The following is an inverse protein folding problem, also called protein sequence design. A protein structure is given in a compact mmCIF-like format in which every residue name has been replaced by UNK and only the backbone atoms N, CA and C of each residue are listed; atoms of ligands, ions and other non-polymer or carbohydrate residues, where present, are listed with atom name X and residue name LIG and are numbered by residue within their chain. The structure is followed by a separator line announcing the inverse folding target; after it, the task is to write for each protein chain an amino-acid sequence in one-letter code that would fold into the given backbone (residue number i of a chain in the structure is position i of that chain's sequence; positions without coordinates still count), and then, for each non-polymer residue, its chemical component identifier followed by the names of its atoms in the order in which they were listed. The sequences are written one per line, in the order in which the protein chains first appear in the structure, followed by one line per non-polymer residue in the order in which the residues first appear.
data_IF_695351791280
#
_entry.id   IF_695351791280
#
_cell.length_a   1.000
_cell.length_b   1.000
_cell.length_c   1.000
_cell.angle_alpha   90.00
_cell.angle_beta   90.00
_cell.angle_gamma   90.00
#
_symmetry.space_group_name_H-M   'P 1'
#
loop_
_entity.id
_entity.type
_entity.pdbx_description
1 polymer ?
#
# COMPACT_ATOMS: atom_id res chain seq x y z
N UNK A 1 -1.91 -6.90 -2.49
CA UNK A 1 -1.67 -7.35 -3.42
C UNK A 1 -2.52 -8.12 -4.52
N UNK A 2 -3.17 -7.43 -5.69
CA UNK A 2 -4.07 -8.26 -6.63
C UNK A 2 -3.62 -9.47 -7.23
N UNK A 3 -3.14 -10.46 -6.77
CA UNK A 3 -2.31 -11.63 -7.79
C UNK A 3 -3.30 -13.00 -7.23
N UNK A 4 -4.60 -12.64 -6.79
CA UNK A 4 -4.96 -14.14 -6.46
C UNK A 4 -6.76 -13.41 -7.08
N UNK A 5 -7.85 -14.26 -6.38
CA UNK A 5 -9.01 -14.37 -6.40
C UNK A 5 -9.66 -12.72 -6.89
N UNK A 6 -9.38 -11.84 -6.08
CA UNK A 6 -9.49 -10.16 -6.55
C UNK A 6 -9.35 -9.66 -7.78
N UNK A 7 -8.12 -10.57 -8.16
CA UNK A 7 -7.35 -9.61 -9.13
C UNK A 7 -7.37 -10.62 -10.50
N UNK A 8 -6.16 -10.85 -10.71
CA UNK A 8 -5.74 -11.61 -12.00
C UNK A 8 -5.20 -13.30 -11.31
N UNK A 9 -6.10 -14.27 -11.46
CA UNK A 9 -5.70 -15.38 -11.04
C UNK A 9 -4.36 -15.44 -12.14
N UNK A 10 -3.60 -16.66 -11.42
CA UNK A 10 -2.12 -16.84 -11.86
C UNK A 10 -1.96 -18.06 -10.99
N UNK A 11 -1.19 -18.75 -12.21
CA UNK A 11 -0.51 -20.25 -11.77
C UNK A 11 0.56 -19.93 -10.95
N UNK A 12 1.15 -20.85 -9.93
CA UNK A 12 2.37 -20.60 -9.08
C UNK A 12 3.85 -20.37 -9.68
N UNK A 13 4.14 -20.88 -10.65
CA UNK A 13 5.15 -20.29 -11.45
C UNK A 13 5.09 -19.05 -11.73
N UNK A 14 3.70 -18.22 -12.24
CA UNK A 14 3.44 -17.48 -13.00
C UNK A 14 4.34 -15.70 -11.52
N UNK A 15 3.54 -16.57 -10.50
CA UNK A 15 3.39 -16.12 -9.22
C UNK A 15 4.80 -15.60 -8.77
N UNK A 16 6.08 -16.78 -8.70
CA UNK A 16 6.98 -17.06 -8.64
C UNK A 16 8.24 -16.36 -10.07
N UNK A 17 7.88 -16.03 -10.68
CA UNK A 17 8.55 -15.00 -11.84
C UNK A 17 8.44 -13.67 -11.70
N UNK A 18 6.97 -13.05 -11.11
CA UNK A 18 6.50 -11.77 -10.61
C UNK A 18 7.63 -11.50 -9.54
N UNK A 19 7.62 -12.49 -8.51
CA UNK A 19 8.43 -12.22 -7.31
C UNK A 19 10.08 -11.89 -7.70
N UNK A 20 10.27 -12.48 -8.38
CA UNK A 20 11.38 -12.96 -8.85
C UNK A 20 12.22 -11.15 -9.56
N UNK A 21 10.92 -10.80 -10.49
CA UNK A 21 11.53 -9.60 -11.34
C UNK A 21 11.08 -9.08 -10.14
N UNK A 22 10.66 -8.88 -9.31
CA UNK A 22 9.65 -7.39 -8.55
C UNK A 22 11.23 -7.41 -7.78
N UNK A 23 12.20 -8.10 -7.22
CA UNK A 23 13.22 -8.20 -6.36
C UNK A 23 14.42 -7.82 -7.33
N UNK A 24 14.56 -8.33 -8.67
CA UNK A 24 15.88 -8.10 -9.59
C UNK A 24 15.52 -6.53 -9.80
N UNK A 25 14.28 -5.83 -9.91
CA UNK A 25 13.65 -4.40 -10.31
C UNK A 25 14.06 -3.77 -8.86
N UNK A 26 14.65 -4.13 -7.85
CA UNK A 26 14.98 -3.65 -6.40
C UNK A 26 13.69 -3.36 -5.16
N UNK A 27 12.67 -4.11 -5.77
CA UNK A 27 11.34 -4.05 -5.14
C UNK A 27 10.96 -5.19 -3.95
N UNK A 28 11.55 -5.12 -2.78
CA UNK A 28 11.71 -5.89 -1.72
C UNK A 28 10.60 -5.66 -0.67
N UNK A 29 9.73 -4.90 -1.01
CA UNK A 29 8.55 -4.96 0.11
C UNK A 29 7.30 -5.48 -0.34
N UNK A 30 6.48 -6.58 0.25
CA UNK A 30 5.08 -7.26 -0.36
C UNK A 30 4.44 -6.65 0.14
N UNK A 31 3.23 -5.68 -0.16
CA UNK A 31 2.19 -5.38 0.83
C UNK A 31 0.52 -6.63 0.57
N UNK A 32 0.50 -6.75 1.59
CA UNK A 32 -0.56 -7.76 1.67
C UNK A 32 -1.54 -7.62 2.53
N UNK A 33 -2.84 -8.08 2.81
CA UNK A 33 -4.11 -8.37 3.70
C UNK A 33 -4.41 -9.68 3.72
N UNK A 34 -5.01 -9.96 5.34
CA UNK A 34 -5.59 -11.12 5.78
C UNK A 34 -6.67 -11.51 4.63
N UNK A 35 -7.60 -10.64 4.31
CA UNK A 35 -8.87 -10.17 3.85
C UNK A 35 -8.86 -10.54 2.05
N UNK A 36 -7.39 -10.45 1.77
CA UNK A 36 -7.32 -10.26 0.33
C UNK A 36 -7.32 -11.34 -0.58
N UNK A 37 -8.56 -11.53 -1.52
CA UNK A 37 -8.84 -12.80 -2.04
C UNK A 37 -9.48 -13.97 -1.87
N UNK A 38 -10.55 -13.54 -0.90
CA UNK A 38 -11.25 -13.89 0.19
C UNK A 38 -10.61 -14.64 1.37
N UNK A 39 -9.49 -14.26 2.25
CA UNK A 39 -8.59 -15.09 2.72
C UNK A 39 -7.47 -16.20 1.92
N UNK A 40 -7.16 -15.66 0.83
CA UNK A 40 -6.53 -17.07 0.06
C UNK A 40 -5.09 -16.19 0.00
N UNK A 41 -5.12 -14.80 -0.70
CA UNK A 41 -3.84 -14.70 -1.23
C UNK A 41 -2.37 -14.42 -0.42
N UNK A 42 -2.51 -14.45 0.97
CA UNK A 42 -1.15 -14.86 1.67
C UNK A 42 -0.61 -16.16 1.41
N UNK A 43 -1.68 -17.52 1.70
CA UNK A 43 -1.33 -18.57 1.65
C UNK A 43 -0.59 -18.76 0.35
N UNK A 44 -1.13 -18.22 -0.66
CA UNK A 44 -0.76 -18.28 -2.40
C UNK A 44 0.25 -17.56 -2.53
N UNK A 45 0.80 -16.76 -2.07
CA UNK A 45 2.09 -15.81 -1.89
C UNK A 45 3.33 -16.51 -1.23
N UNK A 46 2.98 -17.13 0.31
CA UNK A 46 4.00 -17.54 0.35
C UNK A 46 4.39 -19.06 0.28
N UNK A 47 3.32 -19.85 -0.45
CA UNK A 47 4.09 -20.81 -1.28
C UNK A 47 4.57 -20.51 -2.61
N UNK A 48 4.71 -19.63 -3.18
CA UNK A 48 5.09 -19.24 -3.98
C UNK A 48 6.71 -18.39 -3.92
N UNK A 49 6.44 -17.75 -2.74
CA UNK A 49 8.04 -17.31 -2.08
C UNK A 49 8.72 -18.12 -1.97
N UNK A 50 8.21 -19.51 -1.05
CA UNK A 50 9.07 -20.20 -0.62
C UNK A 50 9.73 -21.20 -1.73
N UNK A 51 9.15 -21.24 -2.86
CA UNK A 51 9.87 -21.65 -4.15
C UNK A 51 10.63 -20.78 -5.14
N UNK A 52 10.67 -19.27 -4.77
CA UNK A 52 11.79 -18.48 -5.41
C UNK A 52 13.13 -18.29 -5.34
N UNK A 53 13.89 -18.90 -4.16
CA UNK A 53 14.72 -19.37 -4.02
C UNK A 53 15.74 -17.84 -3.41
N UNK A 54 14.19 -16.81 -2.99
CA UNK A 54 14.49 -15.87 -2.18
C UNK A 54 15.06 -15.93 -1.27
N UNK A 55 15.68 -14.91 -0.11
CA UNK A 55 15.30 -15.26 0.99
C UNK A 55 15.09 -14.25 1.93
N UNK A 56 14.40 -14.99 3.08
CA UNK A 56 13.45 -14.48 3.95
C UNK A 56 13.79 -12.94 4.53
N UNK A 57 15.07 -12.70 4.69
CA UNK A 57 15.31 -10.98 5.19
C UNK A 57 15.93 -10.58 4.32
N UNK A 58 15.88 -10.98 2.80
CA UNK A 58 15.94 -9.78 1.62
C UNK A 58 14.63 -9.23 1.28
N UNK A 59 13.72 -9.57 2.06
CA UNK A 59 12.46 -8.71 1.53
C UNK A 59 11.73 -8.66 2.88
N UNK A 60 10.69 -7.52 2.26
CA UNK A 60 9.98 -7.03 3.68
C UNK A 60 8.35 -7.55 3.69
N UNK A 61 7.63 -7.99 4.38
CA UNK A 61 6.10 -8.64 4.26
C UNK A 61 5.38 -8.12 5.35
N UNK A 62 4.66 -6.97 4.48
CA UNK A 62 3.55 -6.29 5.17
C UNK A 62 2.26 -6.77 5.11
N UNK A 63 1.59 -6.87 6.21
CA UNK A 63 0.29 -7.38 6.18
C UNK A 63 -0.96 -6.77 6.82
N UNK A 64 -1.92 -6.49 6.68
CA UNK A 64 -3.26 -6.00 7.68
C UNK A 64 -3.96 -6.62 7.93
N UNK A 65 -5.04 -6.33 9.00
CA UNK A 65 -5.84 -6.80 10.03
C UNK A 65 -7.09 -6.27 10.18
N UNK A 66 -8.27 -6.47 10.81
CA UNK A 66 -8.97 -6.07 11.41
C UNK A 66 -10.63 -5.66 10.61
N UNK A 67 -10.13 -5.72 9.58
CA UNK A 67 -11.52 -6.32 8.49
C UNK A 67 -12.19 -7.35 8.81
N UNK A 68 -13.07 -7.96 8.83
CA UNK A 68 -14.10 -9.10 9.15
C UNK A 68 -15.01 -8.74 7.99
N UNK A 69 -14.19 -9.76 6.79
CA UNK A 69 -15.38 -9.63 6.12
C UNK A 69 -16.46 -11.25 5.71
N UNK A 70 -17.35 -10.68 5.08
CA UNK A 70 -18.57 -11.73 4.47
C UNK A 70 -17.91 -12.42 3.52
N UNK A 71 -17.81 -13.43 3.67
CA UNK A 71 -17.07 -14.64 2.71
C UNK A 71 -17.44 -16.14 2.93
N UNK A 72 -17.35 -17.05 1.80
CA UNK A 72 -17.86 -18.27 1.90
C UNK A 72 -16.92 -19.34 3.40
N UNK A 73 -15.60 -18.26 3.67
CA UNK A 73 -14.57 -19.09 4.40
C UNK A 73 -14.97 -18.47 6.04
N UNK A 74 -16.09 -17.46 5.86
CA UNK A 74 -16.15 -17.11 7.39
C UNK A 74 -17.00 -16.93 7.48
N UNK A 75 -17.75 -17.19 9.06
CA UNK A 75 -19.34 -17.45 9.38
C UNK A 75 -19.61 -16.08 9.94
N UNK A 76 -19.44 -14.44 9.14
CA UNK A 76 -20.13 -13.47 9.59
C UNK A 76 -21.47 -13.00 8.39
N UNK A 77 -22.00 -12.24 9.68
CA UNK A 77 -23.47 -11.72 8.95
C UNK A 77 -23.00 -10.30 8.16
N UNK A 78 -22.41 -9.89 8.52
CA UNK A 78 -22.05 -8.13 8.37
C UNK A 78 -20.54 -8.12 8.05
N UNK A 79 -19.96 -6.99 7.42
CA UNK A 79 -18.85 -6.55 7.47
C UNK A 79 -18.78 -5.65 8.42
N UNK A 80 -17.81 -6.07 9.67
CA UNK A 80 -17.49 -5.20 10.23
C UNK A 80 -15.54 -5.04 10.63
N UNK A 81 -15.91 -4.40 11.56
CA UNK A 81 -14.46 -3.82 11.91
C UNK A 81 -14.04 -4.65 13.28
N UNK A 82 -12.91 -5.56 13.66
CA UNK A 82 -12.90 -6.40 15.02
C UNK A 82 -11.57 -5.64 15.05
N UNK A 83 -11.14 -5.44 16.44
CA UNK A 83 -9.40 -4.86 16.91
C UNK A 83 -9.54 -5.68 18.45
N UNK A 84 -10.18 -6.51 18.74
CA UNK A 84 -10.65 -7.26 19.78
C UNK A 84 -9.07 -8.22 19.58
N UNK A 85 -8.13 -8.09 21.13
CA UNK A 85 -7.16 -8.85 21.11
C UNK A 85 -6.75 -10.42 20.78
N UNK A 86 -7.88 -11.08 20.82
CA UNK A 86 -7.94 -12.62 20.16
C UNK A 86 -7.78 -12.44 18.91
N UNK A 87 -8.95 -11.38 18.64
CA UNK A 87 -8.69 -11.66 16.73
C UNK A 87 -7.27 -10.88 16.42
N UNK A 88 -7.27 -9.74 16.94
CA UNK A 88 -5.62 -9.76 15.99
C UNK A 88 -4.59 -10.62 16.28
N UNK A 89 -4.57 -11.27 17.54
CA UNK A 89 -3.28 -12.40 17.80
C UNK A 89 -3.91 -13.63 16.43
N UNK A 90 -5.17 -14.15 16.45
CA UNK A 90 -5.35 -15.04 15.90
C UNK A 90 -5.33 -14.74 13.84
N UNK A 91 -5.39 -13.11 13.59
CA UNK A 91 -5.08 -12.69 12.39
C UNK A 91 -3.99 -12.63 12.22
N UNK A 92 -3.19 -12.26 12.71
CA UNK A 92 -1.52 -12.70 12.67
C UNK A 92 -0.62 -13.92 12.62
N UNK A 93 -1.20 -14.90 13.47
CA UNK A 93 -1.20 -15.96 13.51
C UNK A 93 -1.27 -16.73 12.23
N UNK A 94 -2.42 -16.57 11.72
CA UNK A 94 -2.38 -16.57 10.53
C UNK A 94 -2.26 -16.35 9.00
N UNK A 95 -1.47 -15.46 9.13
CA UNK A 95 -1.28 -14.42 8.22
C UNK A 95 0.89 -14.84 8.24
N UNK A 96 1.50 -15.41 9.20
CA UNK A 96 2.35 -15.93 9.54
C UNK A 96 2.68 -17.42 8.94
N UNK A 97 1.53 -18.55 9.13
CA UNK A 97 1.03 -19.52 8.62
C UNK A 97 1.14 -19.55 7.49
N UNK A 98 0.63 -18.81 6.98
CA UNK A 98 -0.02 -18.44 5.19
C UNK A 98 0.95 -18.23 4.42
N UNK A 99 2.10 -16.54 4.84
CA UNK A 99 2.89 -16.56 4.54
C UNK A 99 4.17 -17.13 4.86
N UNK A 100 4.11 -18.40 5.22
CA UNK A 100 5.55 -19.13 5.55
C UNK A 100 6.53 -18.39 6.14
N UNK A 101 6.09 -17.49 7.07
CA UNK A 101 7.94 -16.47 7.89
C UNK A 101 6.89 -16.48 9.52
N UNK A 102 7.98 -16.17 10.40
CA UNK A 102 8.28 -16.16 11.87
C UNK A 102 7.79 -15.12 12.18
N UNK A 103 7.81 -13.86 11.37
CA UNK A 103 7.61 -12.92 12.01
C UNK A 103 7.04 -11.85 10.31
N UNK A 104 6.42 -10.77 10.66
CA UNK A 104 5.95 -9.89 9.77
C UNK A 104 6.58 -8.77 9.75
N UNK A 105 7.61 -7.67 8.91
CA UNK A 105 8.50 -6.47 8.90
C UNK A 105 7.02 -5.29 9.79
N UNK A 106 6.32 -5.37 8.98
CA UNK A 106 5.37 -4.28 9.15
C UNK A 106 3.63 -4.67 9.33
N UNK A 107 3.06 -4.94 10.97
CA UNK A 107 1.52 -4.72 10.41
C UNK A 107 0.58 -3.52 10.93
N UNK A 108 -0.13 -4.00 9.63
CA UNK A 108 -1.59 -2.43 9.30
C UNK A 108 -2.51 -2.55 10.27
N UNK A 109 -3.14 -1.81 10.89
CA UNK A 109 -4.62 -1.89 11.27
C UNK A 109 -5.53 -1.32 9.76
N UNK A 110 -6.58 -2.34 9.48
CA UNK A 110 -6.77 -2.02 8.01
C UNK A 110 -7.42 -0.56 7.61
N UNK A 111 -8.46 -0.55 8.56
CA UNK A 111 -9.23 0.41 8.55
C UNK A 111 -9.58 1.03 10.38
N UNK A 112 -9.68 2.65 10.54
CA UNK A 112 -10.39 2.99 11.53
C UNK A 112 -11.77 2.37 11.95
N UNK A 113 -11.75 1.75 13.32
CA UNK A 113 -13.09 1.34 13.56
C UNK A 113 -13.66 2.22 14.61
N UNK A 114 -14.96 2.69 14.62
CA UNK A 114 -15.61 3.75 15.69
C UNK A 114 -15.42 3.15 16.79
N UNK A 115 -15.45 1.39 17.15
CA UNK A 115 -15.66 1.05 18.28
C UNK A 115 -14.10 1.06 19.09
N UNK A 116 -12.91 1.09 18.31
CA UNK A 116 -11.49 1.16 18.54
C UNK A 116 -10.99 1.44 19.79
N UNK A 117 -10.45 0.38 20.83
CA UNK A 117 -10.15 1.03 22.45
C UNK A 117 -8.45 0.77 22.10
N UNK A 118 -8.21 2.06 22.23
CA UNK A 118 -6.85 2.49 21.73
C UNK A 118 -6.13 1.41 23.02
N UNK A 119 -6.34 1.45 24.35
CA UNK A 119 -5.59 1.04 25.00
C UNK A 119 -5.38 -0.68 24.64
N UNK A 120 -6.30 -1.63 24.14
CA UNK A 120 -6.74 -2.69 23.92
C UNK A 120 -5.49 -3.33 22.89
N UNK A 121 -5.84 -2.25 21.70
CA UNK A 121 -4.83 -2.37 20.35
C UNK A 121 -3.54 -2.61 21.04
N UNK A 122 -3.18 -1.43 22.05
CA UNK A 122 -1.39 -1.14 22.49
C UNK A 122 -1.36 -2.51 23.03
N UNK A 123 -1.66 -2.77 23.67
CA UNK A 123 -1.51 -4.07 24.45
C UNK A 123 -1.26 -5.09 23.91
N UNK A 124 -1.70 -5.85 22.71
CA UNK A 124 -1.61 -6.53 22.04
C UNK A 124 -0.62 -6.46 20.95
N UNK A 125 -0.60 -4.80 20.38
CA UNK A 125 0.61 -4.73 19.47
C UNK A 125 1.87 -4.60 20.33
N UNK A 126 2.38 -4.56 21.31
CA UNK A 126 3.36 -4.37 22.53
C UNK A 126 3.87 -6.00 22.35
N UNK A 127 2.69 -7.20 22.94
CA UNK A 127 2.90 -7.86 22.87
C UNK A 127 3.83 -8.91 21.79
N UNK A 128 3.06 -8.55 20.35
CA UNK A 128 3.34 -8.93 19.09
C UNK A 128 4.68 -8.50 19.18
N UNK A 129 5.17 -7.02 19.18
CA UNK A 129 6.23 -6.58 18.96
C UNK A 129 7.53 -7.32 19.99
N UNK A 130 7.23 -7.07 21.44
CA UNK A 130 8.04 -8.01 22.67
C UNK A 130 8.17 -9.92 21.72
N UNK A 131 7.04 -10.40 21.26
CA UNK A 131 7.65 -11.94 20.82
C UNK A 131 8.19 -12.18 19.55
N UNK A 132 8.25 -10.41 18.95
CA UNK A 132 9.03 -10.71 17.63
C UNK A 132 8.27 -11.04 16.44
N UNK A 133 6.47 -11.51 16.35
CA UNK A 133 6.07 -11.62 15.40
C UNK A 133 5.49 -10.60 14.40
N UNK A 134 5.93 -9.23 14.96
CA UNK A 134 6.23 -8.16 14.06
C UNK A 134 7.40 -7.41 14.44
N UNK A 135 7.95 -6.76 13.27
CA UNK A 135 8.99 -5.61 13.54
C UNK A 135 8.42 -4.47 13.48
N UNK A 136 7.26 -4.32 13.13
CA UNK A 136 7.02 -2.35 13.50
C UNK A 136 5.56 -2.87 12.96
N UNK A 137 4.72 -1.13 13.74
CA UNK A 137 3.61 -1.07 13.81
C UNK A 137 2.94 -0.08 12.53
N UNK A 138 1.82 0.11 12.26
CA UNK A 138 1.12 1.01 11.35
C UNK A 138 -0.15 1.01 11.47
N UNK A 139 -0.77 1.81 10.33
CA UNK A 139 -2.19 1.91 10.19
C UNK A 139 -2.68 1.73 8.94
N UNK A 140 -4.11 2.09 8.32
CA UNK A 140 -4.35 2.63 6.98
C UNK A 140 -5.63 3.02 6.80
N UNK A 141 -5.33 4.48 6.65
CA UNK A 141 -6.66 5.49 6.43
C UNK A 141 -7.44 5.72 7.57
N UNK A 142 -6.30 5.63 8.19
CA UNK A 142 -6.56 6.55 9.67
C UNK A 142 -6.41 8.07 9.38
N UNK A 143 -7.29 9.11 10.18
CA UNK A 143 -7.11 10.23 10.13
C UNK A 143 -6.40 10.73 11.58
N UNK A 144 -5.65 12.15 10.72
CA UNK A 144 -4.70 12.61 12.10
C UNK A 144 -5.15 12.66 13.68
N UNK A 145 -6.48 12.55 14.09
CA UNK A 145 -6.72 12.47 15.20
C UNK A 145 -6.91 10.89 15.76
N UNK A 146 -7.31 10.50 14.60
CA UNK A 146 -7.15 8.71 15.41
C UNK A 146 -5.95 8.33 15.27
N UNK A 147 -4.92 8.74 14.56
CA UNK A 147 -3.67 8.01 14.68
C UNK A 147 -2.92 8.75 15.92
N UNK A 148 -3.36 10.24 16.01
CA UNK A 148 -3.08 10.95 17.75
C UNK A 148 -3.18 10.09 18.70
N UNK A 149 -4.59 9.63 18.83
CA UNK A 149 -5.63 9.11 19.53
C UNK A 149 -4.44 7.45 19.64
N UNK A 150 -4.34 7.01 18.81
CA UNK A 150 -3.45 5.61 19.07
C UNK A 150 -1.86 5.44 19.56
N UNK A 151 -1.82 6.65 18.89
CA UNK A 151 -0.15 7.14 19.24
C UNK A 151 0.19 7.30 20.52
N UNK A 152 -0.30 8.16 21.73
CA UNK A 152 0.07 8.19 22.83
C UNK A 152 -0.04 6.93 23.60
N UNK A 153 -0.63 5.48 23.19
CA UNK A 153 -0.10 4.36 23.55
C UNK A 153 0.98 3.09 22.57
N UNK A 154 1.42 3.45 21.98
CA UNK A 154 1.83 2.60 20.84
C UNK A 154 2.68 3.95 19.71
N UNK A 155 3.84 3.24 19.18
CA UNK A 155 4.23 3.86 18.37
C UNK A 155 3.61 3.78 16.54
N UNK A 156 3.37 4.83 16.03
CA UNK A 156 2.68 4.43 14.69
C UNK A 156 4.07 4.71 13.41
N UNK A 157 3.96 4.08 12.77
CA UNK A 157 5.42 4.13 11.64
C UNK A 157 5.05 4.42 10.32
N UNK A 158 3.79 4.23 9.68
CA UNK A 158 3.61 3.77 8.59
C UNK A 158 1.65 4.59 8.60
N UNK A 159 1.13 5.13 7.93
CA UNK A 159 0.02 5.62 7.37
C UNK A 159 -0.53 4.74 6.05
N UNK A 160 -1.18 3.79 5.53
CA UNK A 160 -1.56 3.97 4.02
C UNK A 160 -2.43 4.14 3.74
N UNK A 161 -2.69 5.00 3.14
CA UNK A 161 -3.70 5.95 2.45
C UNK A 161 -3.97 6.18 1.02
N UNK A 162 -4.99 6.43 0.82
CA UNK A 162 -5.27 6.92 -1.13
C UNK A 162 -4.27 8.27 -1.33
N UNK A 163 -3.34 7.78 -2.36
CA UNK A 163 -2.64 9.05 -2.69
C UNK A 163 -2.44 8.75 -4.31
N UNK A 164 -2.67 9.43 -4.82
CA UNK A 164 -2.11 9.81 -6.89
C UNK A 164 -2.58 11.04 -6.96
N UNK A 165 -2.24 11.52 -9.03
CA UNK A 165 -2.45 12.82 -8.94
C UNK A 165 -3.85 13.20 -9.12
N UNK A 166 -4.36 12.04 -9.12
CA UNK A 166 -6.13 12.40 -9.02
C UNK A 166 -6.98 12.06 -7.93
N UNK A 167 -5.90 11.67 -7.04
CA UNK A 167 -6.90 11.42 -5.21
C UNK A 167 -5.93 12.41 -4.57
N UNK A 168 -5.57 13.81 -4.70
CA UNK A 168 -4.68 14.37 -3.99
C UNK A 168 -4.75 15.39 -2.69
N UNK A 169 -6.09 15.25 -2.19
CA UNK A 169 -6.87 16.16 -1.18
C UNK A 169 -5.57 15.63 0.21
N UNK A 170 -5.25 14.66 0.08
CA UNK A 170 -4.16 14.40 1.66
C UNK A 170 -3.07 15.19 1.30
N UNK A 171 -2.50 16.03 0.12
CA UNK A 171 -1.05 17.08 0.21
C UNK A 171 -2.37 18.42 0.69
N UNK A 172 -3.50 18.78 0.75
CA UNK A 172 -3.78 19.82 1.13
C UNK A 172 -4.96 19.82 2.71
N UNK A 173 -4.82 18.53 2.87
CA UNK A 173 -5.92 18.34 4.05
C UNK A 173 -5.27 18.13 5.27
N UNK A 174 -4.02 18.32 5.31
CA UNK A 174 -3.41 18.01 6.49
C UNK A 174 -2.41 16.77 6.61
N UNK A 175 -2.95 15.52 6.34
CA UNK A 175 -2.56 14.28 6.21
C UNK A 175 -1.10 14.14 6.24
N UNK A 176 -0.44 14.47 4.80
CA UNK A 176 0.76 14.54 5.05
C UNK A 176 1.46 15.76 6.08
N UNK A 177 1.26 16.77 6.07
CA UNK A 177 1.95 17.37 7.00
C UNK A 177 2.23 16.85 8.08
N UNK A 178 0.77 15.80 8.65
CA UNK A 178 0.65 15.27 10.23
C UNK A 178 1.76 14.06 10.11
N UNK A 179 1.77 13.41 8.99
CA UNK A 179 2.81 12.44 8.66
C UNK A 179 4.13 12.47 8.56
N UNK A 180 4.37 13.75 8.29
CA UNK A 180 5.72 14.75 8.27
C UNK A 180 6.18 15.22 9.42
N UNK A 181 5.64 15.56 10.39
CA UNK A 181 5.91 16.12 11.52
C UNK A 181 6.00 15.32 12.72
N UNK A 182 4.82 13.87 12.41
CA UNK A 182 5.43 12.81 13.37
C UNK A 182 6.56 12.00 13.23
N UNK A 183 7.06 12.08 11.98
CA UNK A 183 7.85 11.10 11.29
C UNK A 183 7.04 9.60 11.20
N UNK A 184 5.89 9.64 10.54
CA UNK A 184 4.91 8.08 10.05
C UNK A 184 5.23 8.18 8.36
N UNK A 185 5.70 7.26 7.96
CA UNK A 185 5.94 7.02 6.65
C UNK A 185 4.57 6.65 5.99
N UNK A 186 3.86 7.83 5.17
CA UNK A 186 3.02 7.73 4.09
C UNK A 186 2.79 6.55 2.80
N UNK A 187 2.39 5.60 2.88
CA UNK A 187 2.03 4.42 1.82
C UNK A 187 0.96 4.56 0.91
N UNK A 188 1.18 5.05 -0.39
CA UNK A 188 -0.04 5.11 -0.88
C UNK A 188 -0.24 4.03 -1.64
N UNK A 189 -1.67 3.80 -1.53
CA UNK A 189 -2.74 2.66 -1.86
C UNK A 189 -3.44 3.47 -3.70
N UNK A 190 -3.42 2.40 -4.80
CA UNK A 190 -4.06 3.03 -5.59
C UNK A 190 -2.97 4.22 -6.47
N UNK A 191 -1.98 4.47 -6.34
CA UNK A 191 -1.37 5.63 -6.53
C UNK A 191 -1.35 5.74 -8.25
N UNK A 192 -1.68 5.34 -9.20
CA UNK A 192 -2.25 5.55 -10.55
C UNK A 192 -3.56 6.00 -10.28
N UNK A 193 -4.21 6.30 -9.88
CA UNK A 193 -5.95 6.75 -9.55
C UNK A 193 -6.53 6.71 -10.82
N UNK A 194 -7.12 7.32 -11.53
CA UNK A 194 -7.84 7.11 -12.63
C UNK A 194 -7.07 6.59 -13.84
N UNK A 195 -5.55 6.53 -13.83
CA UNK A 195 -4.71 6.66 -14.74
C UNK A 195 -4.46 5.05 -14.61
N UNK A 196 -4.97 4.15 -14.31
CA UNK A 196 -5.12 2.41 -14.22
C UNK A 196 -6.74 2.41 -15.16
N UNK A 197 -7.14 3.53 -15.99
CA UNK A 197 -8.38 3.22 -16.43
C UNK A 197 -7.97 3.49 -18.27
N UNK A 198 -9.11 3.22 -19.17
CA UNK A 198 -8.73 3.52 -20.37
C UNK A 198 -8.33 5.08 -20.59
N UNK A 199 -7.23 5.54 -21.37
CA UNK A 199 -7.42 6.83 -21.31
C UNK A 199 -8.57 7.51 -21.91
N UNK A 200 -9.41 7.43 -22.80
CA UNK A 200 -10.71 7.37 -22.93
C UNK A 200 -11.89 8.25 -21.66
N UNK A 201 -11.28 7.55 -20.57
CA UNK A 201 -11.91 8.33 -19.24
C UNK A 201 -10.97 9.30 -18.54
N UNK A 202 -10.35 9.33 -18.65
CA UNK A 202 -8.84 10.18 -17.73
C UNK A 202 -9.53 11.80 -18.81
N UNK A 203 -9.78 12.58 -17.88
CA UNK A 203 -9.84 14.67 -17.96
C UNK A 203 -9.24 15.08 -19.37
N UNK A 204 -10.12 15.97 -19.67
CA UNK A 204 -9.15 16.06 -21.28
C UNK A 204 -7.93 16.77 -21.14
N UNK A 205 -7.69 17.39 -19.93
CA UNK A 205 -6.81 18.16 -19.96
C UNK A 205 -5.55 17.40 -19.02
N UNK A 206 -5.58 16.48 -18.13
CA UNK A 206 -5.14 15.62 -17.74
C UNK A 206 -4.06 14.72 -18.94
N UNK A 207 -5.31 14.47 -19.90
CA UNK A 207 -4.89 13.83 -21.06
C UNK A 207 -3.42 14.52 -21.81
N UNK A 208 -3.78 15.45 -21.82
CA UNK A 208 -2.83 16.28 -22.57
C UNK A 208 -1.54 16.89 -21.69
N UNK A 209 -1.78 16.81 -20.67
CA UNK A 209 -0.31 17.19 -20.04
C UNK A 209 0.35 15.82 -19.25
N UNK A 210 -0.24 15.03 -19.25
CA UNK A 210 0.16 13.45 -19.39
C UNK A 210 1.31 13.17 -20.60
N UNK A 211 0.55 13.34 -22.15
CA UNK A 211 1.14 12.96 -23.28
C UNK A 211 2.07 14.04 -23.55
N UNK A 212 2.18 15.30 -23.21
CA UNK A 212 3.03 16.20 -23.75
C UNK A 212 4.66 15.74 -22.61
N UNK A 213 4.34 15.40 -21.53
CA UNK A 213 5.43 15.49 -20.33
C UNK A 213 5.38 13.80 -20.57
N UNK A 214 5.07 13.29 -21.38
CA UNK A 214 5.58 11.42 -21.67
C UNK A 214 6.67 11.53 -22.51
N UNK A 215 6.32 12.62 -23.96
CA UNK A 215 7.49 13.06 -24.60
C UNK A 215 8.33 13.66 -23.99
N UNK A 216 8.50 14.96 -23.17
CA UNK A 216 9.82 15.50 -22.76
C UNK A 216 10.26 14.61 -21.52
N UNK A 217 9.76 13.91 -21.28
CA UNK A 217 10.85 12.47 -20.19
C UNK A 217 10.87 11.60 -20.43
N UNK A 218 10.50 11.36 -22.04
CA UNK A 218 11.05 10.51 -22.21
C UNK A 218 10.63 8.67 -21.73
N UNK A 219 9.46 9.11 -21.22
CA UNK A 219 9.01 7.69 -20.21
C UNK A 219 7.23 7.26 -20.37
N UNK A 220 6.88 6.00 -19.82
CA UNK A 220 5.50 5.84 -19.72
C UNK A 220 4.08 6.88 -19.03
N UNK A 221 3.57 6.89 -18.60
CA UNK A 221 2.13 7.73 -18.04
C UNK A 221 2.40 6.93 -16.46
N UNK A 222 2.49 5.50 -16.22
CA UNK A 222 2.46 5.40 -15.25
C UNK A 222 3.56 5.77 -14.47
N UNK A 223 5.35 5.39 -15.14
CA UNK A 223 6.50 6.09 -13.99
C UNK A 223 6.27 7.76 -13.91
N UNK A 224 5.98 8.39 -14.89
CA UNK A 224 5.63 9.34 -14.85
C UNK A 224 4.90 10.01 -12.95
N UNK A 225 3.41 9.67 -13.07
CA UNK A 225 2.46 9.84 -12.21
C UNK A 225 2.91 9.34 -10.89
N UNK A 226 4.07 8.13 -10.82
CA UNK A 226 4.50 7.77 -10.08
C UNK A 226 6.06 8.99 -9.15
N UNK A 227 6.69 9.42 -10.02
CA UNK A 227 7.43 10.50 -9.89
C UNK A 227 7.16 11.72 -9.11
N UNK A 228 5.86 11.83 -9.95
CA UNK A 228 4.66 13.41 -9.42
C UNK A 228 4.87 12.90 -7.64
N UNK A 229 4.54 11.53 -7.70
CA UNK A 229 4.13 11.38 -6.01
C UNK A 229 5.31 11.10 -5.53
N UNK A 230 6.55 10.72 -5.91
CA UNK A 230 7.78 10.37 -5.26
C UNK A 230 8.63 12.06 -5.10
N UNK A 231 8.25 13.23 -5.58
CA UNK A 231 8.74 14.28 -5.48
C UNK A 231 8.38 15.33 -4.21
N UNK A 232 6.90 14.68 -3.50
CA UNK A 232 6.72 15.11 -2.55
C UNK A 232 7.46 15.23 -1.26
N UNK A 233 7.78 15.72 -0.58
CA UNK A 233 8.71 15.97 0.36
C UNK A 233 8.61 15.34 1.80
N UNK A 234 7.26 14.89 2.15
CA UNK A 234 6.59 13.39 2.99
C UNK A 234 7.33 12.42 2.64
N UNK A 235 8.00 12.08 1.60
CA UNK A 235 8.61 10.34 1.31
C UNK A 235 7.53 9.51 0.93
N UNK A 236 6.46 9.77 0.27
CA UNK A 236 5.28 9.02 -0.26
C UNK A 236 6.17 7.63 -0.65
N UNK A 237 5.42 6.68 -0.12
CA UNK A 237 6.06 5.17 -1.03
C UNK A 237 4.68 4.67 -1.32
N UNK A 238 4.84 4.66 -2.90
CA UNK A 238 3.68 4.34 -3.70
C UNK A 238 3.34 2.67 -3.46
N UNK A 239 2.02 2.28 -3.40
CA UNK A 239 1.92 0.82 -3.15
C UNK A 239 1.50 0.09 -4.61
N UNK A 240 2.06 -0.60 -5.27
CA UNK A 240 2.29 -0.42 -6.83
C UNK A 240 1.80 -2.00 -6.93
N UNK A 241 0.23 -2.30 -7.81
CA UNK A 241 -0.20 -3.34 -8.03
C UNK A 241 -0.54 -4.11 -9.69
N UNK A 242 0.85 -4.47 -9.95
CA UNK A 242 1.04 -4.90 -11.74
C UNK A 242 1.40 -6.12 -11.38
N UNK A 243 0.47 -6.96 -12.37
CA UNK A 243 0.54 -8.45 -12.69
C UNK A 243 1.98 -8.88 -14.21
N UNK A 244 1.88 -7.68 -14.92
CA UNK A 244 2.96 -7.71 -15.42
C UNK A 244 4.55 -7.16 -15.38
N UNK A 245 5.45 -8.31 -15.88
CA UNK A 245 7.00 -8.38 -15.33
C UNK A 245 7.39 -6.69 -16.18
N UNK A 246 6.91 -6.68 -17.31
CA UNK A 246 7.12 -5.50 -18.37
C UNK A 246 7.33 -4.76 -17.76
N UNK A 247 5.71 -4.51 -17.09
CA UNK A 247 5.46 -2.84 -16.49
C UNK A 247 6.37 -2.57 -15.37
N UNK A 248 5.92 -3.86 -14.43
CA UNK A 248 7.08 -3.62 -13.34
C UNK A 248 8.70 -3.15 -13.27
N UNK A 249 8.71 -3.61 -14.28
CA UNK A 249 10.50 -2.87 -15.22
C UNK A 249 10.62 -1.64 -15.21
N UNK A 250 9.46 -1.34 -15.69
CA UNK A 250 9.21 0.30 -16.61
C UNK A 250 8.74 1.27 -14.89
N UNK A 251 7.67 0.79 -14.03
CA UNK A 251 7.13 1.19 -13.49
C UNK A 251 8.90 2.04 -12.30
N UNK A 252 9.84 1.14 -11.82
CA UNK A 252 10.72 1.18 -11.36
C UNK A 252 11.89 2.45 -11.70
N UNK A 253 11.83 2.83 -13.40
CA UNK A 253 12.17 3.72 -13.69
C UNK A 253 11.49 5.63 -13.32
N UNK A 254 10.26 5.23 -12.37
CA UNK A 254 10.13 6.81 -12.04
C UNK A 254 11.02 7.34 -10.77
N UNK A 255 11.83 6.07 -10.47
CA UNK A 255 12.72 6.94 -9.57
C UNK A 255 14.45 7.61 -9.94
N UNK A 256 14.23 7.55 -11.51
CA UNK A 256 15.31 8.09 -12.02
C UNK A 256 14.43 9.71 -12.57
N UNK A 257 13.33 9.62 -12.62
CA UNK A 257 12.59 11.02 -13.26
C UNK A 257 12.51 12.11 -12.04
N UNK A 258 13.63 13.61 -12.44
CA UNK A 258 14.09 14.28 -12.15
C UNK A 258 12.46 15.07 -12.49
N UNK A 259 11.16 15.02 -12.19
CA UNK A 259 10.25 15.94 -12.68
C UNK A 259 10.63 17.37 -12.61
N UNK A 260 10.55 18.66 -13.10
CA UNK A 260 10.78 20.11 -13.15
C UNK A 260 9.63 20.02 -12.08
N UNK A 261 9.98 21.33 -10.97
CA UNK A 261 9.07 22.26 -10.40
C UNK A 261 7.13 22.32 -11.19
N UNK A 262 7.90 23.68 -12.09
CA UNK A 262 6.89 23.49 -12.81
C UNK A 262 5.56 22.68 -13.61
N UNK A 263 6.10 21.48 -14.18
CA UNK A 263 6.02 19.98 -14.38
C UNK A 263 4.75 19.60 -13.66
N UNK A 264 5.37 19.61 -12.04
CA UNK A 264 5.13 19.12 -11.55
C UNK A 264 3.34 19.64 -10.59
N UNK A 265 3.64 21.25 -11.29
CA UNK A 265 2.50 22.17 -10.80
C UNK A 265 1.37 22.20 -12.05
N UNK A 266 2.11 21.68 -13.30
CA UNK A 266 1.63 21.76 -14.50
C UNK A 266 0.42 20.14 -14.48
N UNK A 267 0.67 19.16 -13.89
CA UNK A 267 0.25 17.73 -13.66
C UNK A 267 -1.10 18.01 -12.55
N UNK A 268 -0.77 18.90 -11.52
CA UNK A 268 -1.41 19.41 -10.29
C UNK A 268 -2.87 19.97 -11.07
N UNK A 269 -2.57 21.13 -11.70
CA UNK A 269 -3.75 21.76 -12.14
C UNK A 269 -4.61 21.29 -13.33
N UNK A 270 -3.97 20.02 -14.35
CA UNK A 270 -4.55 19.05 -14.79
C UNK A 270 -5.38 18.76 -14.44
N UNK A 271 -5.69 18.14 -12.99
CA UNK A 271 -6.31 17.06 -12.52
C UNK A 271 -7.16 18.32 -11.60
N UNK A 272 -7.43 19.45 -11.46
CA UNK A 272 -8.29 20.18 -10.34
C UNK A 272 -8.69 20.95 -11.70
N UNK A 273 -8.73 21.17 -13.05
CA UNK A 273 -9.29 21.92 -13.70
C UNK A 273 -9.13 23.71 -13.59
N UNK A 274 -8.84 24.24 -13.10
CA UNK A 274 -8.30 25.46 -12.49
C UNK A 274 -6.99 25.56 -11.48
N UNK A 275 -6.46 26.99 -11.57
CA UNK A 275 -4.92 27.19 -11.47
C UNK A 275 -4.97 26.95 -10.06
N UNK A 276 -3.57 26.66 -9.40
CA UNK A 276 -3.06 26.36 -8.02
C UNK A 276 -3.87 27.81 -7.74
N UNK A 277 -4.39 27.83 -6.02
CA UNK A 277 -4.58 28.75 -5.41
C UNK A 277 -3.46 29.69 -4.92
#
# INVERSE_FOLDING_TARGET
MLWGAWGKEMTKAKRIELIETAYDAGVSSFDHADIYGNYTTEKDFGIAFSESGLYREDVQFITKCGIAMVCENKPYKTKHYNYDSSYIIDAVDASLRQLKTDYLDLLLLHRPSPLLDPEEVARVIDSLLSSGKILSFGVSNFTNTQIDLLADYVPIHVNQIEISLTHNDPMFDGQLDHCHRKNILPMSWSPLGILKKPKSQWPPKLRTAIFELTEKYTCGFAPLALAWLLKHPSNIHPVIGTSNPQRLQEIVKSLEIDLDLEDWFFLLESVKEKPCP
#
